data_IF_370083508710
#
_entry.id   IF_370083508710
#
_cell.length_a   1.000
_cell.length_b   1.000
_cell.length_c   1.000
_cell.angle_alpha   90.00
_cell.angle_beta   90.00
_cell.angle_gamma   90.00
#
_symmetry.space_group_name_H-M   'P 1'
#
loop_
_entity.id
_entity.type
_entity.pdbx_description
1 polymer ?
#
# COMPACT_ATOMS: atom_id res chain seq x y z
N UNK A 1 -12.83 9.00 26.19
CA UNK A 1 -12.02 8.33 26.19
C UNK A 1 -10.56 8.30 27.44
N UNK A 2 -10.84 7.66 28.12
CA UNK A 2 -9.65 7.48 29.56
C UNK A 2 -8.29 7.09 28.98
N UNK A 3 -7.54 7.67 28.53
CA UNK A 3 -6.20 7.36 28.33
C UNK A 3 -5.36 6.15 30.03
N UNK A 4 -4.69 5.34 29.12
CA UNK A 4 -4.48 4.16 30.55
C UNK A 4 -3.10 4.85 31.21
N UNK A 5 -3.19 6.57 31.29
CA UNK A 5 -2.18 6.97 32.32
C UNK A 5 -2.36 8.32 32.81
N UNK A 6 -3.60 7.90 33.21
CA UNK A 6 -4.62 8.34 34.73
C UNK A 6 -4.36 7.75 36.18
N UNK A 7 -3.08 6.82 36.16
CA UNK A 7 -2.82 6.61 37.71
C UNK A 7 -2.26 7.22 38.29
N UNK A 8 -2.48 7.77 39.39
CA UNK A 8 -1.42 9.13 40.24
C UNK A 8 -1.03 7.96 41.47
N UNK A 9 0.34 7.86 41.14
CA UNK A 9 0.80 7.05 42.55
C UNK A 9 0.56 8.23 43.98
N UNK A 10 0.32 7.22 45.25
CA UNK A 10 0.38 8.26 46.69
C UNK A 10 2.11 8.79 46.82
N UNK A 11 1.37 10.27 46.61
CA UNK A 11 3.10 11.13 46.61
C UNK A 11 2.31 12.36 47.52
N UNK A 12 3.47 12.65 48.33
CA UNK A 12 3.51 14.55 49.42
C UNK A 12 2.87 15.18 48.18
N UNK A 13 3.13 15.70 47.05
CA UNK A 13 2.53 16.29 46.12
C UNK A 13 2.47 15.66 44.66
N UNK A 14 1.30 15.70 44.29
CA UNK A 14 0.99 15.39 42.92
C UNK A 14 0.35 16.17 41.74
N UNK A 15 1.33 16.66 40.88
CA UNK A 15 1.07 17.64 39.47
C UNK A 15 0.11 16.94 38.20
N UNK A 16 -0.95 17.08 38.22
CA UNK A 16 -1.56 16.51 37.21
C UNK A 16 -1.46 17.92 35.82
N UNK A 17 -1.23 17.45 34.89
CA UNK A 17 -1.97 18.23 33.48
C UNK A 17 -2.48 18.04 33.05
N UNK A 18 -4.19 18.51 33.71
CA UNK A 18 -5.33 18.38 33.10
C UNK A 18 -5.52 19.60 31.72
N UNK A 19 -5.61 18.98 30.49
CA UNK A 19 -6.05 19.65 29.12
C UNK A 19 -7.34 20.16 29.35
N UNK A 20 -7.59 21.54 30.36
CA UNK A 20 -8.96 21.83 29.58
C UNK A 20 -9.12 22.26 28.05
N UNK A 21 -9.44 21.66 26.88
CA UNK A 21 -9.50 21.69 25.63
C UNK A 21 -10.80 22.64 25.38
N UNK A 22 -11.68 23.28 26.56
CA UNK A 22 -12.96 23.94 26.13
C UNK A 22 -13.79 22.98 25.55
N UNK A 23 -14.01 21.95 25.42
CA UNK A 23 -14.44 21.20 24.38
C UNK A 23 -14.28 21.30 22.90
N UNK A 24 -13.00 21.73 22.33
CA UNK A 24 -12.73 21.70 21.58
C UNK A 24 -12.06 20.61 20.98
N UNK A 25 -13.23 19.49 20.15
CA UNK A 25 -12.92 18.70 19.04
C UNK A 25 -11.43 18.76 18.33
N UNK A 26 -10.81 17.58 18.82
CA UNK A 26 -9.20 17.00 17.88
C UNK A 26 -10.06 16.97 16.25
N UNK A 27 -9.87 17.96 15.27
CA UNK A 27 -9.90 17.80 14.20
C UNK A 27 -8.88 16.52 13.54
N UNK A 28 -9.43 15.69 13.10
CA UNK A 28 -8.41 14.43 12.66
C UNK A 28 -8.88 14.67 10.94
N UNK A 29 -8.31 15.13 10.04
CA UNK A 29 -8.12 14.72 8.79
C UNK A 29 -7.78 13.26 8.01
N UNK A 30 -9.42 13.15 7.22
CA UNK A 30 -9.16 12.15 6.66
C UNK A 30 -7.92 11.55 5.30
N UNK A 31 -6.81 10.93 5.41
CA UNK A 31 -6.22 11.00 4.70
C UNK A 31 -6.65 10.53 2.72
N UNK A 32 -5.62 11.53 1.77
CA UNK A 32 -6.76 11.09 0.76
C UNK A 32 -5.74 9.37 0.69
N UNK A 33 -6.69 8.62 0.06
CA UNK A 33 -6.10 7.20 -0.16
C UNK A 33 -6.79 6.90 -1.88
N UNK A 34 -5.81 7.11 -2.55
CA UNK A 34 -6.27 6.33 -4.09
C UNK A 34 -5.68 5.27 -4.29
N UNK A 35 -6.81 4.49 -5.23
CA UNK A 35 -6.75 2.98 -5.48
C UNK A 35 -6.96 3.03 -6.87
N UNK A 36 -5.44 2.58 -7.66
CA UNK A 36 -5.17 2.01 -9.24
C UNK A 36 -5.43 0.97 -9.51
N UNK A 37 -6.74 0.78 -10.34
CA UNK A 37 -6.57 -0.88 -11.09
C UNK A 37 -6.47 -0.76 -12.69
N UNK A 38 -6.03 -2.21 -12.39
CA UNK A 38 -5.08 -2.28 -13.77
C UNK A 38 -5.31 -3.70 -13.94
N UNK A 39 -4.81 -4.49 -15.05
CA UNK A 39 -3.74 -5.77 -15.04
C UNK A 39 -2.40 -5.90 -14.90
N UNK A 40 -2.26 -5.68 -13.85
CA UNK A 40 -0.61 -6.02 -13.40
C UNK A 40 -0.08 -7.59 -13.47
N UNK A 41 -1.21 -8.55 -13.84
CA UNK A 41 -0.24 -10.15 -13.86
C UNK A 41 -0.06 -10.71 -15.23
N UNK A 42 -0.63 -9.89 -16.26
CA UNK A 42 -0.86 -10.05 -17.78
C UNK A 42 -1.91 -11.46 -17.74
N UNK A 43 -2.94 -11.25 -17.04
CA UNK A 43 -4.30 -11.84 -17.45
C UNK A 43 -4.08 -13.65 -16.40
N UNK A 44 -2.98 -13.46 -15.65
CA UNK A 44 -2.81 -14.49 -14.59
C UNK A 44 -3.54 -14.72 -13.39
N UNK A 45 -4.30 -13.05 -12.89
CA UNK A 45 -5.13 -12.93 -11.81
C UNK A 45 -6.87 -13.84 -12.24
N UNK A 46 -6.88 -15.21 -11.63
CA UNK A 46 -8.44 -15.88 -11.89
C UNK A 46 -9.41 -15.50 -10.85
N UNK A 47 -8.83 -15.18 -9.73
CA UNK A 47 -9.75 -15.17 -8.67
C UNK A 47 -10.87 -13.62 -8.87
N UNK A 48 -12.24 -13.61 -8.38
CA UNK A 48 -13.19 -12.97 -8.62
C UNK A 48 -13.02 -11.63 -8.48
N UNK A 49 -13.17 -10.48 -8.53
CA UNK A 49 -12.73 -9.04 -7.73
C UNK A 49 -13.34 -8.74 -6.45
N UNK A 50 -14.33 -10.08 -5.75
CA UNK A 50 -14.69 -9.83 -4.45
C UNK A 50 -13.22 -10.23 -3.84
N UNK A 51 -13.01 -10.95 -3.98
CA UNK A 51 -11.72 -11.77 -3.44
C UNK A 51 -9.97 -11.24 -3.69
N UNK A 52 -10.07 -10.35 -4.70
CA UNK A 52 -8.62 -9.84 -4.71
C UNK A 52 -8.43 -8.87 -3.68
N UNK A 53 -7.33 -9.03 -3.34
CA UNK A 53 -6.37 -7.98 -2.34
C UNK A 53 -6.32 -6.66 -2.90
N UNK A 54 -6.41 -5.53 -2.04
CA UNK A 54 -5.58 -4.84 -2.66
C UNK A 54 -4.42 -4.45 -1.96
N UNK A 55 -3.25 -4.23 -2.71
CA UNK A 55 -1.92 -3.53 -2.53
C UNK A 55 -1.65 -2.22 -2.17
N UNK A 56 -0.89 -2.17 -0.82
CA UNK A 56 -0.09 -0.86 -0.69
C UNK A 56 0.73 -0.43 -1.22
N UNK A 57 1.34 0.22 -1.73
CA UNK A 57 2.41 0.75 -2.62
C UNK A 57 2.75 2.61 -1.72
N UNK A 58 4.04 2.69 -1.44
CA UNK A 58 4.61 3.76 -1.39
C UNK A 58 6.10 3.82 -1.45
N UNK A 59 6.75 5.06 -1.44
CA UNK A 59 8.19 5.24 -2.15
C UNK A 59 9.31 4.04 -1.95
N UNK A 60 8.77 3.35 -0.90
CA UNK A 60 9.41 2.35 -0.22
C UNK A 60 9.43 1.12 -0.18
N UNK A 61 8.54 0.48 -1.27
CA UNK A 61 7.95 -1.27 -1.27
C UNK A 61 7.78 -1.37 -2.28
N UNK A 62 7.78 -0.03 -3.73
CA UNK A 62 7.96 -0.51 -5.31
C UNK A 62 8.43 -1.61 -5.53
N UNK A 63 9.56 -1.95 -5.01
CA UNK A 63 10.47 -3.04 -5.69
C UNK A 63 10.53 -4.02 -5.49
N UNK A 64 9.63 -4.35 -4.11
CA UNK A 64 9.10 -5.32 -3.33
C UNK A 64 7.80 -6.05 -3.91
N UNK A 65 6.98 -4.98 -4.01
CA UNK A 65 5.73 -5.03 -4.40
C UNK A 65 5.53 -6.08 -6.26
N UNK A 66 6.75 -5.59 -6.89
CA UNK A 66 6.89 -5.75 -8.20
C UNK A 66 7.50 -7.27 -8.16
N UNK A 67 8.51 -7.25 -7.33
CA UNK A 67 9.03 -8.72 -7.65
C UNK A 67 8.10 -9.52 -6.99
N UNK A 68 7.22 -9.72 -5.67
CA UNK A 68 6.31 -10.45 -5.05
C UNK A 68 4.97 -10.93 -6.51
N UNK A 69 5.15 -9.56 -7.38
CA UNK A 69 3.74 -9.95 -8.37
C UNK A 69 4.13 -10.65 -9.74
N UNK A 70 5.81 -10.47 -9.80
CA UNK A 70 6.51 -11.64 -10.72
C UNK A 70 5.85 -11.07 -12.02
N UNK A 71 5.33 -10.05 -12.57
CA UNK A 71 4.97 -10.26 -14.07
C UNK A 71 5.67 -10.58 -15.13
N UNK A 72 5.50 -11.25 -16.07
CA UNK A 72 5.80 -12.12 -17.03
C UNK A 72 5.25 -12.00 -18.29
N UNK A 73 6.32 -11.08 -19.33
CA UNK A 73 5.56 -11.33 -20.90
C UNK A 73 6.46 -12.03 -21.70
N UNK A 74 5.69 -12.40 -22.78
CA UNK A 74 6.68 -13.38 -23.86
C UNK A 74 5.68 -12.88 -24.80
N UNK A 75 6.50 -12.36 -26.14
CA UNK A 75 6.03 -11.99 -27.26
C UNK A 75 6.85 -12.45 -28.81
N UNK A 76 6.09 -12.61 -29.06
CA UNK A 76 7.20 -13.47 -30.48
C UNK A 76 7.03 -11.75 -31.38
N UNK A 77 8.59 -11.57 -31.69
CA UNK A 77 8.83 -10.07 -32.37
C UNK A 77 9.16 -10.57 -33.75
N UNK A 78 9.67 -10.25 -35.05
CA UNK A 78 10.06 -9.90 -35.80
C UNK A 78 11.00 -9.63 -35.89
N UNK A 79 12.23 -10.54 -36.28
CA UNK A 79 13.54 -10.60 -36.43
C UNK A 79 13.62 -8.87 -37.47
N UNK A 80 14.55 -8.06 -36.89
CA UNK A 80 14.76 -6.46 -37.92
C UNK A 80 16.61 -6.60 -38.28
N UNK A 81 17.49 -7.87 -38.46
CA UNK A 81 18.66 -8.10 -38.38
C UNK A 81 18.97 -8.89 -38.83
N UNK A 82 19.23 -8.92 -40.16
CA UNK A 82 19.67 -9.94 -41.35
C UNK A 82 18.21 -10.22 -42.29
N UNK A 83 18.36 -10.38 -43.26
CA UNK A 83 17.39 -10.84 -44.39
C UNK A 83 16.67 -11.97 -44.12
N UNK A 84 16.95 -12.83 -43.28
CA UNK A 84 15.93 -14.11 -42.78
C UNK A 84 14.86 -13.76 -41.74
N UNK A 85 13.73 -13.67 -41.90
CA UNK A 85 12.42 -13.89 -41.70
C UNK A 85 12.57 -15.50 -40.33
N UNK A 86 13.00 -14.74 -39.30
CA UNK A 86 12.96 -15.89 -38.33
C UNK A 86 12.23 -15.44 -37.11
N UNK A 87 11.59 -15.80 -36.52
CA UNK A 87 10.87 -15.80 -35.35
C UNK A 87 11.73 -16.08 -33.84
N UNK A 88 11.87 -15.21 -33.48
CA UNK A 88 12.78 -15.57 -32.14
C UNK A 88 11.72 -14.90 -30.76
N UNK A 89 11.72 -15.90 -29.67
CA UNK A 89 11.08 -15.68 -28.64
C UNK A 89 11.31 -15.49 -27.41
N UNK A 90 10.90 -14.27 -27.37
CA UNK A 90 11.66 -13.76 -25.91
C UNK A 90 10.37 -13.19 -24.34
#
# INVERSE_FOLDING_TARGET
MSSFQSEIPKARINLKLDLHTGGAQKQTELPLKLVVSGDFSNGRETAPLSERNKVNINKLNIQQVLAEYAPSASFDVKHTHGDEETEEKI
#
